data_IF_429674546971
#
_entry.id   IF_429674546971
#
_cell.length_a   1.000
_cell.length_b   1.000
_cell.length_c   1.000
_cell.angle_alpha   90.00
_cell.angle_beta   90.00
_cell.angle_gamma   90.00
#
_symmetry.space_group_name_H-M   'P 1'
#
loop_
_entity.id
_entity.type
_entity.pdbx_description
1 polymer ?
#
# COMPACT_ATOMS: atom_id res chain seq x y z
N UNK A 1 -17.57 13.42 1.77
CA UNK A 1 -16.72 13.97 0.86
C UNK A 1 -17.45 15.17 1.01
N UNK A 2 -15.97 16.29 0.97
CA UNK A 2 -16.50 17.76 0.79
C UNK A 2 -17.22 17.91 -1.03
N UNK A 3 -18.22 18.85 -0.82
CA UNK A 3 -18.77 19.23 -2.05
C UNK A 3 -18.48 20.24 -2.76
N UNK A 4 -17.66 19.73 -3.89
CA UNK A 4 -16.99 20.34 -5.30
C UNK A 4 -17.91 21.55 -5.43
N UNK A 5 -16.78 22.20 -5.98
CA UNK A 5 -17.67 23.46 -6.55
C UNK A 5 -17.75 23.10 -8.35
N UNK A 6 -18.76 23.69 -8.56
CA UNK A 6 -19.01 23.39 -10.38
C UNK A 6 -18.19 24.46 -11.21
N UNK A 7 -17.55 25.27 -10.29
CA UNK A 7 -16.23 25.92 -10.82
C UNK A 7 -15.14 26.03 -9.93
N UNK A 8 -14.31 25.15 -9.95
CA UNK A 8 -13.51 24.43 -9.43
C UNK A 8 -12.08 25.75 -9.44
N UNK A 9 -11.72 26.39 -8.27
CA UNK A 9 -10.16 27.56 -8.36
C UNK A 9 -8.94 26.90 -9.62
N UNK A 10 -8.92 28.18 -9.63
CA UNK A 10 -7.40 27.88 -10.02
C UNK A 10 -6.60 27.18 -9.41
N UNK A 11 -5.57 26.02 -9.68
CA UNK A 11 -4.77 25.16 -9.18
C UNK A 11 -3.94 26.10 -7.84
N UNK A 12 -3.40 26.08 -6.63
CA UNK A 12 -3.05 26.65 -5.49
C UNK A 12 -2.07 25.20 -4.93
N UNK A 13 -0.70 25.35 -4.75
CA UNK A 13 -0.47 23.95 -3.91
C UNK A 13 -0.40 24.21 -2.48
N UNK A 14 -1.17 23.20 -2.01
CA UNK A 14 -1.65 23.12 -0.59
C UNK A 14 -1.58 21.99 -0.26
N UNK A 15 -0.60 22.13 0.78
CA UNK A 15 -0.15 20.55 2.27
C UNK A 15 0.33 19.78 1.30
N UNK A 16 0.13 18.18 0.92
CA UNK A 16 0.76 17.56 0.64
C UNK A 16 0.74 17.32 -1.18
N UNK A 17 -0.17 18.53 -1.73
CA UNK A 17 -0.62 18.56 -3.28
C UNK A 17 0.33 19.36 -3.87
N UNK A 18 1.08 19.34 -4.35
CA UNK A 18 2.75 20.40 -4.55
C UNK A 18 2.57 20.62 -5.92
N UNK A 19 2.90 21.21 -6.74
CA UNK A 19 3.33 21.75 -8.63
C UNK A 19 3.85 20.19 -9.05
N UNK A 20 4.80 19.83 -8.24
CA UNK A 20 5.50 18.38 -8.53
C UNK A 20 4.80 17.48 -8.90
N UNK A 21 3.90 17.10 -7.75
CA UNK A 21 2.57 16.28 -7.78
C UNK A 21 1.75 16.39 -8.71
N UNK A 22 1.30 17.65 -8.95
CA UNK A 22 0.09 18.39 -10.26
C UNK A 22 1.04 17.40 -11.34
N UNK A 23 2.01 17.85 -11.60
CA UNK A 23 2.79 17.50 -12.91
C UNK A 23 3.07 16.34 -13.19
N UNK A 24 3.09 15.21 -11.88
CA UNK A 24 2.88 13.84 -12.12
C UNK A 24 1.46 13.43 -12.10
N UNK A 25 0.79 13.65 -12.10
CA UNK A 25 -0.50 13.51 -12.35
C UNK A 25 -1.30 13.80 -13.66
N UNK A 26 -0.89 15.27 -14.04
CA UNK A 26 -0.89 15.48 -15.19
C UNK A 26 -0.33 14.86 -16.61
N UNK A 27 0.79 14.36 -16.42
CA UNK A 27 1.56 13.20 -17.16
C UNK A 27 0.74 11.99 -17.13
N UNK A 28 -0.07 11.58 -16.04
CA UNK A 28 -0.86 10.49 -16.07
C UNK A 28 -2.21 10.46 -16.69
N UNK A 29 -2.25 12.06 -17.07
CA UNK A 29 -3.86 12.06 -17.74
C UNK A 29 -3.39 13.25 -19.04
N UNK A 30 -2.51 12.79 -19.93
CA UNK A 30 -1.90 13.77 -20.99
C UNK A 30 -2.88 13.36 -22.09
N UNK A 31 -3.92 12.14 -21.46
CA UNK A 31 -5.02 12.05 -23.45
C UNK A 31 -6.10 12.89 -22.75
N UNK A 32 -6.22 13.11 -24.20
CA UNK A 32 -8.02 13.87 -24.11
C UNK A 32 -9.03 13.32 -23.41
N UNK A 33 -9.11 12.43 -22.82
CA UNK A 33 -9.82 11.55 -21.83
C UNK A 33 -11.07 12.59 -20.94
N UNK A 34 -10.11 13.35 -20.55
CA UNK A 34 -10.88 14.23 -19.22
C UNK A 34 -10.36 16.01 -20.05
N UNK A 35 -11.81 16.92 -20.35
CA UNK A 35 -11.60 18.03 -20.18
C UNK A 35 -11.25 19.00 -19.64
N UNK A 36 -10.24 20.22 -19.93
CA UNK A 36 -9.95 21.26 -19.62
C UNK A 36 -9.97 21.57 -18.15
N UNK A 37 -11.71 21.81 -17.80
CA UNK A 37 -12.74 22.02 -16.67
C UNK A 37 -12.67 20.56 -15.81
N UNK A 38 -12.62 19.34 -16.10
CA UNK A 38 -12.42 18.11 -15.40
C UNK A 38 -11.22 17.64 -14.80
N UNK A 39 -10.31 18.18 -15.46
CA UNK A 39 -9.24 18.06 -14.89
C UNK A 39 -8.75 18.86 -13.64
N UNK A 40 -9.13 20.39 -14.11
CA UNK A 40 -9.55 21.32 -12.52
C UNK A 40 -10.22 21.09 -11.86
N UNK A 41 -11.14 20.18 -11.40
CA UNK A 41 -11.94 19.81 -10.90
C UNK A 41 -11.24 18.53 -9.95
N UNK A 42 -10.85 17.47 -11.11
CA UNK A 42 -9.79 16.48 -9.93
C UNK A 42 -8.51 17.11 -9.33
N UNK A 43 -7.96 18.07 -9.72
CA UNK A 43 -6.76 19.12 -9.29
C UNK A 43 -7.52 19.74 -7.71
N UNK A 44 -8.99 20.74 -7.83
CA UNK A 44 -9.25 20.94 -6.78
C UNK A 44 -9.88 19.78 -6.02
N UNK A 45 -10.24 18.66 -6.25
CA UNK A 45 -10.78 17.24 -5.30
C UNK A 45 -9.37 16.96 -4.34
N UNK A 46 -8.21 16.88 -5.10
CA UNK A 46 -6.59 16.54 -4.35
C UNK A 46 -6.14 17.79 -3.42
N UNK A 47 -7.04 18.86 -3.67
CA UNK A 47 -5.99 19.40 -2.82
C UNK A 47 -6.77 19.98 -1.42
N UNK A 48 -8.53 19.41 -1.86
CA UNK A 48 -9.25 19.80 -0.98
C UNK A 48 -9.31 18.15 0.32
N UNK A 49 -8.77 16.81 -0.71
CA UNK A 49 -8.68 16.05 -0.13
C UNK A 49 -6.69 15.38 0.32
N UNK A 50 -5.78 16.69 0.36
CA UNK A 50 -4.83 16.53 0.14
C UNK A 50 -3.97 15.24 1.38
N UNK A 51 -4.44 15.08 2.43
CA UNK A 51 -4.60 14.15 3.67
C UNK A 51 -4.75 12.58 3.27
N UNK A 52 -5.36 12.59 2.28
CA UNK A 52 -6.22 11.13 1.92
C UNK A 52 -5.49 10.94 0.58
N UNK A 53 -4.03 11.40 0.30
CA UNK A 53 -2.90 11.13 -0.71
C UNK A 53 -2.07 10.48 -0.49
N UNK A 54 -1.18 9.66 0.12
CA UNK A 54 0.46 9.18 0.15
C UNK A 54 0.96 9.53 -1.04
N UNK A 55 2.40 9.89 -0.77
CA UNK A 55 3.19 10.03 -1.79
C UNK A 55 4.72 8.73 -1.65
N UNK A 56 4.86 9.15 -0.31
CA UNK A 56 6.06 8.27 -0.05
C UNK A 56 5.32 7.54 1.16
N UNK A 57 6.19 7.02 1.92
CA UNK A 57 5.99 6.24 2.92
C UNK A 57 5.75 6.74 4.18
N UNK A 58 6.03 8.21 4.67
CA UNK A 58 6.05 8.85 5.84
C UNK A 58 4.69 9.45 5.66
N UNK A 59 4.05 9.50 4.58
CA UNK A 59 2.62 9.89 4.40
C UNK A 59 1.55 9.07 4.41
N UNK A 60 2.05 7.42 4.75
CA UNK A 60 1.03 6.65 4.54
C UNK A 60 -0.05 6.56 5.99
N UNK A 61 -1.12 6.13 5.83
CA UNK A 61 -1.91 5.92 6.96
C UNK A 61 -1.56 5.18 7.80
N UNK A 62 -2.76 5.47 9.29
CA UNK A 62 -2.69 4.11 9.93
C UNK A 62 -4.13 3.60 10.16
N UNK A 63 -4.78 2.89 10.10
CA UNK A 63 -5.89 2.81 10.34
C UNK A 63 -6.09 3.01 12.02
N UNK A 64 -7.07 3.69 12.49
CA UNK A 64 -7.65 3.86 13.91
C UNK A 64 -7.91 2.61 14.93
N UNK A 65 -7.12 2.56 15.55
CA UNK A 65 -7.48 0.88 16.84
C UNK A 65 -8.68 0.70 16.99
N UNK A 66 -9.44 1.83 17.07
CA UNK A 66 -10.80 1.97 17.69
C UNK A 66 -11.89 1.68 16.94
N UNK A 67 -11.81 1.66 15.54
CA UNK A 67 -12.20 1.27 14.14
C UNK A 67 -11.53 -0.32 13.92
N UNK A 68 -10.74 -0.31 13.86
CA UNK A 68 -9.82 -1.75 13.70
C UNK A 68 -8.61 -2.19 14.80
N UNK A 69 -9.59 -3.01 15.52
CA UNK A 69 -8.45 -3.42 16.53
C UNK A 69 -7.14 -4.44 16.88
N UNK A 70 -6.22 -4.39 17.08
CA UNK A 70 -5.44 -5.60 16.71
C UNK A 70 -5.86 -6.75 15.98
N UNK A 71 -5.33 -7.81 15.18
CA UNK A 71 -5.66 -8.59 14.89
C UNK A 71 -5.01 -10.07 15.59
N UNK A 72 -6.09 -11.09 16.08
CA UNK A 72 -5.81 -12.18 16.76
C UNK A 72 -5.85 -13.22 15.88
N UNK A 73 -4.53 -13.79 15.40
CA UNK A 73 -4.60 -15.00 14.40
C UNK A 73 -4.64 -16.53 15.23
N UNK A 74 -6.36 -16.52 14.79
CA UNK A 74 -6.37 -18.17 15.51
C UNK A 74 -5.43 -19.11 14.71
N UNK A 75 -5.27 -19.96 15.65
CA UNK A 75 -3.97 -20.98 15.40
C UNK A 75 -4.72 -22.22 16.07
N UNK A 76 -4.43 -23.55 15.31
CA UNK A 76 -4.61 -24.94 16.03
C UNK A 76 -3.44 -24.98 16.85
N UNK A 77 -3.48 -25.99 17.64
CA UNK A 77 -2.50 -26.81 18.63
C UNK A 77 -1.62 -27.05 17.90
N UNK A 78 -0.04 -26.09 18.03
CA UNK A 78 0.98 -26.60 17.47
C UNK A 78 2.70 -26.63 18.14
N UNK A 79 3.71 -26.84 17.54
CA UNK A 79 5.11 -26.45 18.45
C UNK A 79 5.29 -25.23 17.46
N UNK A 80 6.05 -24.16 18.18
CA UNK A 80 7.03 -23.36 17.41
C UNK A 80 7.99 -23.70 16.74
N UNK A 81 8.61 -23.37 15.70
CA UNK A 81 8.91 -23.41 14.68
C UNK A 81 10.75 -22.30 14.30
N UNK A 82 11.63 -23.39 14.32
CA UNK A 82 12.68 -22.60 13.96
C UNK A 82 13.47 -22.85 12.93
N UNK A 83 13.76 -22.48 11.61
CA UNK A 83 14.14 -22.66 10.55
C UNK A 83 14.98 -21.38 10.56
N UNK A 84 16.48 -22.25 9.42
CA UNK A 84 17.88 -21.67 8.82
C UNK A 84 17.24 -20.93 7.96
N UNK A 85 17.57 -19.73 8.32
CA UNK A 85 17.33 -18.30 7.12
C UNK A 85 18.09 -19.09 6.01
N UNK A 86 17.91 -18.35 4.73
CA UNK A 86 18.82 -18.53 3.31
C UNK A 86 19.56 -17.61 3.62
N UNK A 87 20.80 -17.81 2.82
CA UNK A 87 22.17 -16.73 3.02
C UNK A 87 21.57 -16.16 1.84
N UNK A 88 22.44 -14.66 2.39
CA UNK A 88 21.99 -13.64 1.95
C UNK A 88 23.37 -13.25 0.72
N UNK A 89 23.01 -13.42 -0.47
CA UNK A 89 24.06 -13.10 -1.66
C UNK A 89 25.19 -12.01 -1.47
N UNK A 90 26.17 -12.48 -1.41
CA UNK A 90 27.31 -11.13 -1.22
C UNK A 90 27.03 -9.55 -1.88
N UNK A 91 26.58 -9.96 -3.43
CA UNK A 91 26.38 -8.75 -4.52
C UNK A 91 25.19 -7.83 -3.92
N UNK A 92 24.08 -8.47 -2.82
CA UNK A 92 22.83 -7.92 -2.84
C UNK A 92 22.87 -7.67 -1.10
N UNK A 93 23.70 -8.08 -0.12
CA UNK A 93 24.21 -7.94 1.20
C UNK A 93 23.69 -6.35 1.36
N UNK A 94 24.35 -5.45 0.99
CA UNK A 94 23.64 -4.11 1.59
C UNK A 94 23.10 -3.82 1.36
N UNK A 95 21.90 -3.57 -0.03
CA UNK A 95 20.79 -3.77 -0.10
C UNK A 95 19.94 -3.94 0.67
N UNK A 96 20.19 -5.36 0.98
CA UNK A 96 19.20 -6.19 1.69
C UNK A 96 19.38 -5.56 3.13
N UNK A 97 20.61 -4.89 3.82
CA UNK A 97 20.86 -4.21 4.87
C UNK A 97 19.96 -3.37 5.05
N UNK A 98 19.97 -2.13 3.84
CA UNK A 98 19.09 -1.19 3.67
C UNK A 98 17.52 -1.24 3.76
N UNK A 99 17.25 -2.13 3.24
CA UNK A 99 15.76 -2.51 3.11
C UNK A 99 15.62 -3.26 4.31
N UNK A 100 16.06 -3.91 5.21
CA UNK A 100 15.81 -3.67 6.83
C UNK A 100 15.68 -2.94 7.45
N UNK A 101 16.24 -1.39 7.32
CA UNK A 101 16.85 -0.71 7.74
C UNK A 101 15.38 0.22 7.72
N UNK A 102 15.24 0.47 6.55
CA UNK A 102 13.77 1.25 6.35
C UNK A 102 12.94 0.93 6.91
N UNK A 103 12.54 -0.57 6.91
CA UNK A 103 11.44 -1.14 7.34
C UNK A 103 10.97 -0.84 9.56
N UNK A 104 12.45 -0.61 9.74
CA UNK A 104 13.03 -0.57 11.15
C UNK A 104 12.70 1.23 11.32
N UNK A 105 13.11 1.88 10.77
CA UNK A 105 12.68 3.30 10.40
C UNK A 105 11.67 3.55 10.45
N UNK A 106 10.64 3.02 9.09
CA UNK A 106 8.74 3.33 9.39
C UNK A 106 8.42 2.27 10.64
N UNK A 107 8.56 1.66 11.32
CA UNK A 107 8.32 0.90 12.62
C UNK A 107 7.24 -0.18 11.84
N UNK A 108 7.51 -0.49 10.61
CA UNK A 108 7.20 -2.02 10.40
C UNK A 108 8.01 -3.40 11.34
N UNK A 109 8.91 -3.45 11.13
CA UNK A 109 9.78 -4.57 11.85
C UNK A 109 10.22 -3.47 12.96
N UNK A 110 10.45 -4.75 14.18
CA UNK A 110 11.17 -4.34 15.48
C UNK A 110 11.72 -5.53 16.00
N UNK A 111 12.81 -5.18 16.61
CA UNK A 111 13.76 -6.19 17.62
C UNK A 111 12.64 -7.49 18.31
N UNK A 112 12.65 -8.71 18.53
CA UNK A 112 11.60 -9.31 19.04
C UNK A 112 12.60 -10.96 19.50
N UNK A 113 12.16 -11.44 20.85
CA UNK A 113 12.89 -12.52 21.57
C UNK A 113 11.21 -13.17 21.04
N UNK A 114 11.21 -14.11 19.59
CA UNK A 114 10.21 -15.32 19.49
C UNK A 114 10.66 -16.50 19.46
N UNK A 115 9.93 -17.23 19.97
CA UNK A 115 9.80 -19.08 19.77
C UNK A 115 9.63 -19.35 18.30
N UNK A 116 9.10 -17.92 17.79
CA UNK A 116 9.22 -18.74 16.06
C UNK A 116 10.23 -17.84 14.96
N UNK A 117 10.69 -18.68 13.98
CA UNK A 117 11.93 -18.17 13.27
C UNK A 117 11.42 -18.69 11.90
N UNK A 118 11.01 -18.49 11.06
CA UNK A 118 10.43 -18.38 9.71
C UNK A 118 11.81 -17.88 8.88
N UNK A 119 11.69 -18.42 7.60
CA UNK A 119 12.76 -18.24 6.26
C UNK A 119 12.48 -16.55 5.72
N UNK A 120 13.34 -16.06 5.70
CA UNK A 120 12.88 -14.95 4.33
C UNK A 120 14.15 -14.78 3.52
N UNK A 121 13.88 -14.46 2.60
CA UNK A 121 14.70 -14.14 0.96
C UNK A 121 14.46 -12.48 0.76
N UNK A 122 15.40 -11.93 -0.37
CA UNK A 122 15.50 -10.76 -0.88
C UNK A 122 15.15 -11.17 -2.52
N UNK A 123 13.81 -10.55 -3.02
CA UNK A 123 13.77 -10.68 -4.38
C UNK A 123 13.90 -9.09 -4.78
N UNK A 124 14.71 -9.04 -5.98
CA UNK A 124 14.70 -8.20 -7.32
C UNK A 124 13.58 -7.63 -7.69
N UNK A 125 13.26 -6.56 -7.55
CA UNK A 125 12.10 -5.75 -8.18
C UNK A 125 12.55 -5.56 -9.49
N UNK A 126 11.12 -5.70 -10.99
CA UNK A 126 11.80 -4.90 -12.13
C UNK A 126 12.27 -4.29 -12.39
N UNK A 127 12.90 -3.35 -11.55
CA UNK A 127 13.88 -2.21 -11.71
C UNK A 127 15.24 -2.62 -11.76
N UNK A 128 15.48 -4.12 -11.60
CA UNK A 128 16.67 -4.63 -11.34
C UNK A 128 17.95 -4.14 -10.13
N UNK A 129 17.05 -3.08 -9.40
CA UNK A 129 18.06 -2.61 -8.57
C UNK A 129 17.59 -2.74 -7.10
N UNK A 130 16.28 -2.43 -6.61
CA UNK A 130 15.44 -2.63 -5.46
C UNK A 130 15.18 -3.78 -5.06
N UNK A 131 15.59 -4.15 -3.87
CA UNK A 131 15.42 -5.99 -3.31
C UNK A 131 13.79 -5.65 -2.78
N UNK A 132 13.08 -6.35 -2.51
CA UNK A 132 11.50 -6.76 -1.72
C UNK A 132 12.21 -7.97 -0.85
N UNK A 133 11.68 -8.41 0.05
CA UNK A 133 11.72 -8.82 1.48
C UNK A 133 10.75 -9.52 1.56
N UNK A 134 10.95 -10.81 0.85
CA UNK A 134 9.83 -11.99 1.01
C UNK A 134 10.01 -12.98 2.18
N UNK A 135 9.05 -12.74 3.11
CA UNK A 135 8.85 -13.56 4.48
C UNK A 135 8.16 -15.08 3.79
N UNK A 136 8.75 -16.65 4.08
CA UNK A 136 8.29 -17.60 3.68
C UNK A 136 7.11 -18.35 5.05
N UNK A 137 5.99 -18.17 4.71
CA UNK A 137 5.27 -18.23 5.82
C UNK A 137 4.26 -19.14 6.14
N UNK A 138 4.94 -20.31 5.11
CA UNK A 138 4.52 -21.72 4.63
C UNK A 138 3.75 -22.78 6.11
N UNK A 139 5.06 -22.38 7.28
CA UNK A 139 4.97 -22.89 7.99
C UNK A 139 3.60 -22.16 9.30
N UNK A 140 3.58 -20.77 9.33
CA UNK A 140 2.44 -19.95 9.52
C UNK A 140 0.83 -20.39 8.87
N UNK A 141 0.88 -20.37 8.36
CA UNK A 141 -0.40 -20.52 7.18
C UNK A 141 -0.56 -22.00 7.39
N UNK A 142 0.09 -23.23 7.72
CA UNK A 142 -0.27 -24.63 8.22
C UNK A 142 -1.06 -24.72 9.24
N UNK A 143 -0.53 -23.76 10.56
CA UNK A 143 -1.31 -23.84 11.71
C UNK A 143 -2.34 -22.82 11.75
N UNK A 144 -2.68 -21.57 10.94
CA UNK A 144 -3.42 -21.03 10.95
C UNK A 144 -4.45 -21.39 10.41
N UNK A 145 -5.55 -20.60 11.03
CA UNK A 145 -7.33 -21.35 10.68
C UNK A 145 -7.83 -20.70 10.34
N UNK A 146 -8.26 -21.03 8.93
CA UNK A 146 -8.14 -20.13 7.77
C UNK A 146 -9.78 -19.60 8.32
N UNK A 147 -10.05 -18.34 7.47
CA UNK A 147 -11.20 -17.31 7.98
C UNK A 147 -12.32 -17.88 6.82
N UNK A 148 -12.96 -18.06 6.78
CA UNK A 148 -14.62 -18.22 5.70
C UNK A 148 -14.71 -16.94 4.79
N UNK A 149 -14.36 -15.58 4.87
CA UNK A 149 -14.10 -14.74 3.93
C UNK A 149 -13.72 -15.04 2.79
N UNK A 150 -14.51 -14.92 1.90
CA UNK A 150 -14.44 -15.27 0.24
C UNK A 150 -14.04 -13.86 -0.07
N UNK A 151 -12.96 -13.27 -0.59
CA UNK A 151 -13.13 -12.62 -1.26
C UNK A 151 -14.26 -11.61 -2.22
N UNK A 152 -14.89 -10.25 -2.52
CA UNK A 152 -16.40 -10.33 -3.20
C UNK A 152 -15.73 -11.14 -5.08
N UNK A 153 -17.13 -11.53 -4.87
CA UNK A 153 -17.30 -11.38 -6.89
C UNK A 153 -17.05 -10.55 -7.40
N UNK A 154 -15.83 -10.16 -8.30
CA UNK A 154 -15.02 -9.04 -8.92
C UNK A 154 -15.60 -9.04 -10.23
N UNK A 155 -16.18 -9.96 -10.60
CA UNK A 155 -16.88 -9.76 -12.19
C UNK A 155 -18.19 -8.92 -11.42
N UNK A 156 -19.06 -9.43 -10.65
CA UNK A 156 -19.97 -9.05 -10.47
C UNK A 156 -20.19 -7.85 -9.95
N UNK A 157 -19.21 -7.38 -9.15
CA UNK A 157 -18.78 -5.89 -8.51
C UNK A 157 -18.67 -5.31 -9.93
N UNK A 158 -18.00 -5.64 -10.99
CA UNK A 158 -17.65 -4.50 -12.28
C UNK A 158 -18.71 -4.43 -12.84
N UNK A 159 -19.64 -5.32 -12.94
CA UNK A 159 -20.94 -4.75 -13.90
C UNK A 159 -21.60 -4.06 -13.32
N UNK A 160 -21.33 -4.06 -11.95
CA UNK A 160 -22.46 -2.93 -10.74
C UNK A 160 -21.85 -1.11 -11.48
N UNK A 161 -20.27 -1.25 -12.21
CA UNK A 161 -20.55 -0.40 -12.60
C UNK A 161 -20.37 0.02 -13.84
N UNK A 162 -21.06 -0.79 -14.90
CA UNK A 162 -21.70 -1.25 -16.30
C UNK A 162 -22.45 -0.01 -16.33
N UNK A 163 -22.51 0.90 -17.66
CA UNK A 163 -23.50 2.31 -18.15
C UNK A 163 -22.81 3.27 -17.29
N UNK A 164 -22.09 3.41 -16.31
CA UNK A 164 -21.52 4.73 -16.15
C UNK A 164 -20.81 5.43 -16.87
N UNK A 165 -20.79 6.25 -17.12
CA UNK A 165 -20.28 7.61 -17.80
C UNK A 165 -18.62 7.69 -17.68
N UNK A 166 -18.15 7.70 -16.01
CA UNK A 166 -16.77 8.13 -15.68
C UNK A 166 -16.98 6.96 -14.34
N UNK A 167 -15.68 6.78 -14.47
CA UNK A 167 -15.18 6.25 -13.11
C UNK A 167 -13.68 5.82 -12.84
N UNK A 168 -13.67 6.04 -11.46
CA UNK A 168 -12.11 6.56 -10.96
C UNK A 168 -11.79 5.25 -9.83
N UNK A 169 -10.24 4.90 -9.68
CA UNK A 169 -10.07 4.40 -9.18
C UNK A 169 -9.10 4.45 -8.68
N UNK A 170 -9.08 4.02 -7.15
CA UNK A 170 -7.85 4.39 -5.91
C UNK A 170 -7.77 2.78 -5.59
N UNK A 171 -5.96 2.72 -5.51
CA UNK A 171 -5.26 2.17 -4.20
C UNK A 171 -4.85 2.24 -3.21
N UNK A 172 -5.10 1.82 -2.38
CA UNK A 172 -4.22 1.65 -1.40
C UNK A 172 -2.94 1.75 -0.76
N UNK A 173 -1.98 2.56 -1.11
CA UNK A 173 -0.65 2.88 -0.23
C UNK A 173 -0.52 1.70 0.87
N UNK A 174 0.19 0.96 0.48
CA UNK A 174 0.72 -0.46 1.59
C UNK A 174 -0.23 -0.46 2.41
N UNK A 175 -1.93 -0.95 1.46
CA UNK A 175 -2.62 -1.57 2.86
C UNK A 175 -2.69 -2.43 3.74
N UNK A 176 -1.59 -3.32 3.74
CA UNK A 176 -1.12 -4.04 4.50
C UNK A 176 -0.46 -4.12 6.04
N UNK A 177 0.34 -2.84 5.41
CA UNK A 177 0.50 -2.73 6.55
C UNK A 177 0.47 -1.29 7.52
N UNK A 178 -0.64 -0.64 7.18
CA UNK A 178 -1.70 0.42 7.98
C UNK A 178 -2.11 -0.22 8.64
#
# INVERSE_FOLDING_TARGET
MPKLSTHPPEFTPTGRYTEERKAIIDKVHEGDFLWPEERKLMHHLMMEQEKGFAWNDEERGKFREDFFPPIDMPVVPHTPWVEKNIPIPPGTYHEVCRAVKVKIDAGVYEPSNSSYRSRWFGVLKKDGKSIRLAHSLEPLNKVTIQHSGLPPATDELADQFAGYSCGGILDMYVGYDE
#
